data_IF_607726218451
#
_entry.id   IF_607726218451
#
_cell.length_a   1.000
_cell.length_b   1.000
_cell.length_c   1.000
_cell.angle_alpha   90.00
_cell.angle_beta   90.00
_cell.angle_gamma   90.00
#
_symmetry.space_group_name_H-M   'P 1'
#
loop_
_entity.id
_entity.type
_entity.pdbx_description
1 polymer ?
#
# COMPACT_ATOMS: atom_id res chain seq x y z
N UNK A 1 -2.85 -27.50 22.09
CA UNK A 1 -4.01 -27.03 22.10
C UNK A 1 -4.71 -27.90 21.14
N UNK A 2 -6.06 -28.02 21.32
CA UNK A 2 -6.88 -28.98 20.91
C UNK A 2 -7.27 -28.31 19.45
N UNK A 3 -7.79 -28.56 18.34
CA UNK A 3 -8.15 -28.63 17.19
C UNK A 3 -9.72 -27.81 17.63
N UNK A 4 -10.42 -28.29 18.93
CA UNK A 4 -11.63 -27.60 19.10
C UNK A 4 -12.05 -26.57 20.13
N UNK A 5 -10.67 -25.80 20.73
CA UNK A 5 -10.95 -24.90 21.14
C UNK A 5 -11.37 -23.82 21.00
N UNK A 6 -11.63 -22.91 21.84
CA UNK A 6 -12.55 -21.82 21.61
C UNK A 6 -11.42 -20.63 21.58
N UNK A 7 -11.77 -19.47 20.93
CA UNK A 7 -11.16 -18.10 20.50
C UNK A 7 -10.72 -17.76 21.97
N UNK A 8 -11.60 -17.88 23.40
CA UNK A 8 -10.95 -17.64 24.78
C UNK A 8 -10.37 -18.24 25.19
N UNK A 9 -9.97 -19.82 25.03
CA UNK A 9 -9.10 -20.81 25.18
C UNK A 9 -7.97 -20.56 24.69
N UNK A 10 -7.83 -20.07 23.28
CA UNK A 10 -6.88 -20.03 22.61
C UNK A 10 -6.42 -18.64 23.10
N UNK A 11 -6.69 -17.21 23.11
CA UNK A 11 -6.37 -16.23 23.73
C UNK A 11 -5.67 -16.36 24.83
N UNK A 12 -6.09 -17.35 25.90
CA UNK A 12 -5.85 -17.02 27.05
C UNK A 12 -4.34 -18.82 27.67
N UNK A 13 -4.06 -18.70 26.79
CA UNK A 13 -3.19 -19.89 25.96
C UNK A 13 -2.21 -19.22 25.86
N UNK A 14 -2.10 -18.49 24.59
CA UNK A 14 -1.14 -18.07 24.37
C UNK A 14 -0.62 -16.64 25.02
N UNK A 15 -1.89 -15.65 25.80
CA UNK A 15 -1.33 -14.70 27.08
C UNK A 15 -0.52 -15.27 27.47
N UNK A 16 -0.82 -16.69 28.37
CA UNK A 16 0.09 -16.76 29.44
C UNK A 16 1.53 -17.53 28.61
N UNK A 17 1.73 -18.01 27.39
CA UNK A 17 2.93 -17.77 26.54
C UNK A 17 3.51 -16.75 26.53
N UNK A 18 2.93 -16.36 26.07
CA UNK A 18 3.19 -14.98 25.98
C UNK A 18 3.86 -13.73 26.93
N UNK A 19 3.25 -14.21 28.10
CA UNK A 19 3.43 -13.35 29.66
C UNK A 19 5.32 -13.91 29.90
N UNK A 20 4.98 -14.88 29.89
CA UNK A 20 6.73 -15.51 30.48
C UNK A 20 7.68 -14.91 29.36
N UNK A 21 7.50 -14.85 28.12
CA UNK A 21 8.68 -14.40 27.03
C UNK A 21 8.82 -12.74 27.10
N UNK A 22 7.76 -12.04 27.55
CA UNK A 22 7.81 -10.88 27.66
C UNK A 22 8.45 -10.22 28.78
N UNK A 23 8.02 -11.42 29.90
CA UNK A 23 8.91 -10.96 31.34
C UNK A 23 10.21 -12.00 31.53
N UNK A 24 10.95 -12.62 30.74
CA UNK A 24 12.04 -12.95 30.24
C UNK A 24 13.25 -12.71 29.81
N UNK A 25 12.63 -11.81 28.59
CA UNK A 25 13.21 -10.74 27.25
C UNK A 25 14.28 -9.79 27.85
N UNK A 26 15.28 -10.08 27.69
CA UNK A 26 16.50 -8.99 27.92
C UNK A 26 16.23 -7.63 26.84
N UNK A 27 16.21 -7.67 25.69
CA UNK A 27 16.08 -6.60 24.54
C UNK A 27 14.37 -6.66 24.31
N UNK A 28 13.72 -5.57 24.29
CA UNK A 28 12.51 -5.35 23.54
C UNK A 28 12.69 -4.19 22.63
N UNK A 29 11.80 -5.08 21.61
CA UNK A 29 12.03 -3.91 20.13
C UNK A 29 10.56 -3.66 19.75
N UNK A 30 10.76 -2.26 19.82
CA UNK A 30 9.51 -1.57 18.90
C UNK A 30 9.89 -0.75 17.65
N UNK A 31 8.69 -0.21 17.23
CA UNK A 31 8.13 1.03 16.25
C UNK A 31 8.13 2.02 16.55
N UNK A 32 7.80 3.09 15.96
CA UNK A 32 6.98 4.54 16.73
C UNK A 32 5.63 4.41 15.72
N UNK A 33 4.48 4.69 15.96
CA UNK A 33 3.51 5.83 15.53
C UNK A 33 3.90 7.24 15.11
N UNK A 34 4.58 7.79 15.88
CA UNK A 34 4.93 9.15 15.91
C UNK A 34 6.58 9.27 16.22
N UNK A 35 7.84 10.37 16.58
CA UNK A 35 8.45 10.57 16.71
C UNK A 35 8.32 12.30 17.27
N UNK A 36 8.45 13.15 18.03
CA UNK A 36 8.03 13.83 18.74
C UNK A 36 9.50 15.12 18.87
N UNK A 37 9.77 15.60 17.96
CA UNK A 37 10.97 16.72 17.91
C UNK A 37 11.07 17.41 19.35
N UNK A 38 10.42 18.35 19.72
CA UNK A 38 10.69 19.09 20.34
C UNK A 38 10.76 19.05 21.82
N UNK A 39 10.32 17.34 22.46
CA UNK A 39 10.67 16.83 23.39
C UNK A 39 11.57 15.82 23.53
N UNK A 40 12.17 15.33 22.32
CA UNK A 40 12.91 14.25 21.70
C UNK A 40 11.93 12.73 22.17
N UNK A 41 10.54 12.47 22.02
CA UNK A 41 9.70 11.67 22.57
C UNK A 41 9.33 10.80 21.43
N UNK A 42 9.18 9.26 21.44
CA UNK A 42 8.39 8.36 20.59
C UNK A 42 6.94 8.15 21.46
N UNK A 43 6.34 8.21 20.54
CA UNK A 43 4.74 7.62 20.61
C UNK A 43 4.70 6.40 19.52
N UNK A 44 3.95 5.33 21.09
CA UNK A 44 3.31 4.52 20.23
C UNK A 44 2.10 4.36 21.18
N UNK A 45 1.17 3.77 19.93
CA UNK A 45 -0.36 3.18 20.08
C UNK A 45 -0.35 1.90 19.52
N UNK A 46 -1.74 1.35 21.04
CA UNK A 46 -1.66 -0.22 20.72
C UNK A 46 -3.02 -0.26 21.17
N UNK A 47 -3.48 -1.42 20.98
CA UNK A 47 -4.64 -2.00 21.90
C UNK A 47 -4.81 -3.31 22.64
N UNK A 48 -3.09 -3.63 22.41
CA UNK A 48 -2.98 -5.36 23.23
C UNK A 48 -2.53 -5.23 24.53
N UNK A 49 -0.80 -4.12 24.36
CA UNK A 49 -0.54 -3.57 25.59
C UNK A 49 0.99 -4.49 25.40
N UNK A 50 1.45 -5.28 24.25
CA UNK A 50 2.56 -5.55 23.71
C UNK A 50 3.43 -4.76 23.59
N UNK A 51 3.28 -3.46 23.49
CA UNK A 51 4.16 -2.37 22.86
C UNK A 51 5.18 -2.12 24.42
N UNK A 52 3.93 -2.01 25.61
CA UNK A 52 4.23 -1.75 27.19
C UNK A 52 4.99 -2.77 27.72
N UNK A 53 4.32 -3.73 27.46
CA UNK A 53 5.60 -4.76 27.60
C UNK A 53 6.75 -5.02 27.32
N UNK A 54 6.94 -4.39 25.65
CA UNK A 54 8.49 -4.71 25.62
C UNK A 54 9.15 -3.87 25.94
N UNK A 55 8.68 -2.47 26.03
CA UNK A 55 9.85 -1.04 26.24
C UNK A 55 9.82 -1.49 28.17
N UNK A 56 8.81 -2.17 28.82
CA UNK A 56 8.98 -1.57 30.01
C UNK A 56 9.76 -2.95 30.94
N UNK A 57 9.70 -4.18 30.91
CA UNK A 57 10.10 -5.25 31.07
C UNK A 57 11.59 -5.36 30.95
N UNK A 58 12.00 -5.68 29.12
CA UNK A 58 13.09 -5.55 29.15
C UNK A 58 14.01 -4.15 29.63
N UNK A 59 15.64 -4.71 30.40
CA UNK A 59 16.67 -3.76 30.44
C UNK A 59 16.68 -2.73 29.17
N UNK A 60 16.87 -3.16 27.97
CA UNK A 60 17.25 -3.04 27.03
C UNK A 60 15.89 -2.28 25.59
N UNK A 61 15.47 -1.44 25.53
CA UNK A 61 14.75 -1.21 24.16
C UNK A 61 15.05 -0.33 23.20
N UNK A 62 14.96 -1.03 21.88
CA UNK A 62 15.00 -0.13 20.75
C UNK A 62 14.29 0.36 20.31
N UNK A 63 14.10 1.15 19.60
CA UNK A 63 12.70 1.67 18.56
C UNK A 63 13.45 1.74 17.34
N UNK A 64 13.16 1.31 16.66
CA UNK A 64 13.24 1.16 15.30
C UNK A 64 12.01 2.23 14.21
N UNK A 65 12.06 3.10 13.89
CA UNK A 65 11.35 4.43 13.28
C UNK A 65 11.87 4.84 11.97
N UNK A 66 10.53 4.75 11.11
CA UNK A 66 11.19 5.63 9.50
C UNK A 66 11.26 6.82 9.87
N UNK A 67 12.24 7.70 9.28
CA UNK A 67 12.80 9.19 9.67
C UNK A 67 11.32 9.79 9.23
N UNK A 68 10.20 9.63 8.55
CA UNK A 68 9.34 10.32 7.95
C UNK A 68 8.27 10.22 9.54
N UNK A 69 8.00 9.95 10.06
CA UNK A 69 7.70 9.91 11.69
C UNK A 69 7.65 10.69 12.15
N UNK A 70 7.73 11.83 12.21
CA UNK A 70 8.51 13.09 13.04
C UNK A 70 7.66 13.81 12.79
N UNK A 71 6.86 14.17 13.79
CA UNK A 71 6.21 15.88 14.05
C UNK A 71 6.82 16.63 15.21
N UNK A 72 6.22 17.74 14.53
CA UNK A 72 7.00 19.04 15.68
C UNK A 72 7.14 19.03 17.00
N UNK A 73 5.09 18.80 17.27
CA UNK A 73 4.79 19.27 18.64
C UNK A 73 4.24 18.01 18.92
N UNK A 74 4.60 17.52 20.50
CA UNK A 74 3.64 16.86 21.25
C UNK A 74 2.06 17.60 21.12
N UNK A 75 1.72 18.20 20.81
CA UNK A 75 0.27 19.31 21.21
C UNK A 75 -0.29 18.19 19.57
N UNK A 76 0.43 18.16 18.61
CA UNK A 76 0.04 17.64 17.32
C UNK A 76 -0.37 16.19 17.53
N UNK A 77 -0.40 15.25 18.66
CA UNK A 77 -0.94 14.10 18.97
C UNK A 77 -2.71 14.25 19.26
N UNK A 78 -2.93 15.90 19.76
CA UNK A 78 -4.20 16.14 20.33
C UNK A 78 -5.23 15.77 18.70
N UNK A 79 -4.83 15.81 17.50
CA UNK A 79 -5.15 15.15 16.30
C UNK A 79 -4.85 14.19 15.88
N UNK A 80 -3.49 13.58 15.54
CA UNK A 80 -3.10 12.48 14.71
C UNK A 80 -3.30 10.80 15.90
N UNK A 81 -3.90 11.30 17.10
CA UNK A 81 -4.04 10.05 17.73
C UNK A 81 -5.62 9.78 17.64
N UNK A 82 -6.69 10.61 17.62
CA UNK A 82 -8.10 10.28 17.60
C UNK A 82 -8.40 10.32 15.67
N UNK A 83 -7.15 10.79 14.85
CA UNK A 83 -7.57 10.14 13.66
C UNK A 83 -7.08 9.06 13.14
N UNK A 84 -6.02 8.55 13.78
CA UNK A 84 -4.97 7.49 13.64
C UNK A 84 -5.87 6.61 14.09
N UNK A 85 -6.67 6.47 15.32
CA UNK A 85 -7.73 5.84 16.17
C UNK A 85 -8.98 5.34 15.23
N UNK A 86 -9.87 6.53 14.60
CA UNK A 86 -11.09 6.57 14.34
C UNK A 86 -10.87 5.87 12.49
N UNK A 87 -9.98 5.93 12.18
CA UNK A 87 -9.74 5.27 11.05
C UNK A 87 -9.22 3.70 10.64
N UNK A 88 -8.65 3.55 11.92
CA UNK A 88 -7.78 2.15 11.86
C UNK A 88 -9.06 0.89 12.50
N UNK A 89 -9.40 1.40 13.61
CA UNK A 89 -10.05 0.54 14.74
C UNK A 89 -11.58 1.05 15.05
N UNK A 90 -11.71 1.90 14.68
CA UNK A 90 -12.84 3.14 14.61
C UNK A 90 -13.23 3.67 16.32
N UNK A 91 -12.34 3.64 16.74
CA UNK A 91 -12.57 4.05 18.56
C UNK A 91 -11.66 5.51 18.28
N UNK A 92 -12.02 6.01 19.24
CA UNK A 92 -12.19 7.85 19.86
C UNK A 92 -10.53 7.91 19.89
N UNK A 93 -10.00 7.12 20.43
CA UNK A 93 -8.41 6.68 20.54
C UNK A 93 -8.46 5.12 21.27
N UNK A 94 -6.97 4.89 20.66
CA UNK A 94 -6.70 3.37 21.26
C UNK A 94 -6.50 3.18 22.58
N UNK A 95 -6.10 1.66 22.88
CA UNK A 95 -6.13 1.34 24.21
C UNK A 95 -5.45 2.02 25.15
N UNK A 96 -4.68 1.83 24.70
CA UNK A 96 -2.77 2.74 25.14
C UNK A 96 -2.14 3.79 24.14
N UNK A 97 -1.73 4.47 24.76
CA UNK A 97 -1.01 5.65 24.42
C UNK A 97 0.24 5.54 24.56
N UNK A 98 1.50 6.05 24.83
CA UNK A 98 2.47 5.60 25.51
C UNK A 98 3.62 6.40 24.80
N UNK A 99 3.95 7.35 25.71
CA UNK A 99 5.85 8.71 24.61
C UNK A 99 6.32 8.21 25.67
N UNK A 100 7.35 7.60 25.25
CA UNK A 100 8.79 7.45 25.87
C UNK A 100 9.86 8.76 25.15
N UNK A 101 10.83 9.43 26.30
CA UNK A 101 11.31 10.36 26.57
C UNK A 101 12.82 9.62 26.94
N UNK A 102 13.52 8.24 27.15
CA UNK A 102 14.36 7.79 27.32
C UNK A 102 14.10 6.65 28.14
N UNK A 103 15.47 6.15 29.07
CA UNK A 103 15.36 4.89 29.78
C UNK A 103 14.73 5.69 30.96
N UNK A 104 14.56 4.87 31.85
CA UNK A 104 14.23 5.08 33.21
C UNK A 104 14.63 5.36 33.90
N UNK A 105 14.19 6.52 35.37
CA UNK A 105 15.09 7.22 35.72
C UNK A 105 15.24 6.34 37.23
N UNK A 106 16.02 7.30 38.37
CA UNK A 106 16.13 6.86 39.53
C UNK A 106 14.94 6.50 40.14
N UNK A 107 14.21 7.47 39.74
CA UNK A 107 12.44 7.35 40.95
C UNK A 107 11.06 6.28 40.47
N UNK A 108 11.65 6.12 39.19
CA UNK A 108 10.74 5.46 38.72
C UNK A 108 11.16 3.53 38.43
N UNK A 109 10.16 2.74 39.14
CA UNK A 109 10.31 1.91 39.61
C UNK A 109 10.33 0.58 38.38
N UNK A 110 10.14 1.35 36.98
CA UNK A 110 10.10 0.32 35.92
C UNK A 110 10.25 0.91 34.21
N UNK A 111 10.79 0.07 33.83
CA UNK A 111 11.36 1.07 32.24
C UNK A 111 12.72 0.64 32.02
N UNK A 112 13.31 0.66 30.98
CA UNK A 112 14.89 -0.32 30.46
C UNK A 112 15.61 0.95 30.81
N UNK A 113 16.40 0.03 31.12
CA UNK A 113 17.73 0.70 31.74
C UNK A 113 18.86 1.57 30.34
N UNK A 114 18.63 0.95 29.14
CA UNK A 114 18.92 1.75 28.40
C UNK A 114 18.05 1.91 26.89
N UNK A 115 18.03 2.73 26.05
CA UNK A 115 17.34 3.20 24.94
C UNK A 115 17.77 4.03 24.01
N UNK A 116 17.48 2.72 22.71
CA UNK A 116 18.53 2.89 21.40
C UNK A 116 17.11 3.60 20.52
N UNK A 117 17.26 4.64 20.25
CA UNK A 117 16.12 5.00 18.74
C UNK A 117 17.20 4.68 17.08
N UNK A 118 16.39 3.98 16.36
CA UNK A 118 17.27 4.44 15.31
C UNK A 118 16.55 4.63 14.42
N UNK A 119 16.45 5.59 13.66
CA UNK A 119 16.22 6.20 12.39
C UNK A 119 16.63 5.58 11.20
N UNK A 120 15.25 5.14 10.60
CA UNK A 120 15.77 4.28 9.47
C UNK A 120 15.27 5.07 8.14
N UNK A 121 16.16 5.26 6.78
CA UNK A 121 15.89 5.52 5.97
C UNK A 121 15.10 4.54 4.98
N UNK A 122 16.10 3.60 4.89
CA UNK A 122 15.65 2.98 4.07
C UNK A 122 14.58 3.08 2.30
N UNK A 123 15.40 3.96 1.95
CA UNK A 123 15.12 4.72 0.60
C UNK A 123 13.94 5.56 0.71
N UNK A 124 13.71 6.02 2.29
CA UNK A 124 12.36 7.28 2.16
C UNK A 124 13.20 8.69 1.31
N UNK A 125 14.78 8.84 1.76
CA UNK A 125 14.77 10.35 0.99
C UNK A 125 14.90 10.24 -0.27
N UNK A 126 15.28 9.03 -1.08
CA UNK A 126 14.76 9.13 -2.28
C UNK A 126 13.52 9.00 -3.31
N UNK A 127 12.32 8.69 -2.30
CA UNK A 127 10.96 8.94 -2.65
C UNK A 127 10.97 10.28 -2.46
N UNK A 128 11.39 10.91 -1.08
CA UNK A 128 11.16 12.43 -0.80
C UNK A 128 11.79 13.23 -2.13
N UNK A 129 12.70 12.98 -2.95
CA UNK A 129 13.48 13.55 -3.98
C UNK A 129 12.15 13.57 -5.34
N UNK A 130 11.41 12.81 -5.20
CA UNK A 130 9.99 12.06 -5.79
C UNK A 130 9.17 13.49 -5.82
N UNK A 131 8.65 15.04 -6.41
CA UNK A 131 7.79 15.38 -6.32
C UNK A 131 6.71 15.35 -5.92
N UNK A 132 5.79 14.33 -6.61
CA UNK A 132 4.58 13.54 -6.57
C UNK A 132 4.75 12.71 -5.86
N UNK A 133 5.88 11.74 -5.70
CA UNK A 133 5.61 10.52 -4.68
C UNK A 133 5.63 10.45 -3.30
N UNK A 134 6.47 12.00 -2.93
CA UNK A 134 6.76 12.09 -1.72
C UNK A 134 5.65 12.32 -0.64
N UNK A 135 4.55 12.90 -1.80
CA UNK A 135 2.97 12.98 -0.21
C UNK A 135 2.98 11.53 0.59
N UNK A 136 3.26 10.10 -0.31
CA UNK A 136 3.20 9.04 0.28
C UNK A 136 4.07 8.97 1.74
N UNK A 137 4.80 10.10 2.00
CA UNK A 137 5.85 9.77 3.44
C UNK A 137 4.89 10.94 4.15
N UNK A 138 3.73 11.18 4.29
CA UNK A 138 2.96 12.04 5.24
C UNK A 138 2.19 10.75 5.56
N UNK A 139 2.06 9.61 5.34
CA UNK A 139 1.22 8.28 5.58
C UNK A 139 1.44 8.32 7.23
N UNK A 140 0.11 8.45 7.88
CA UNK A 140 0.68 8.13 9.79
C UNK A 140 -0.14 6.81 9.64
N UNK A 141 0.07 5.66 8.86
CA UNK A 141 -0.29 4.21 8.90
C UNK A 141 -2.18 4.03 9.50
N UNK A 142 -2.79 4.58 9.57
CA UNK A 142 -3.84 4.59 10.26
C UNK A 142 -4.71 3.29 9.68
N UNK A 143 -4.43 2.81 8.83
CA UNK A 143 -4.75 1.37 7.80
C UNK A 143 -6.13 1.88 7.17
N UNK A 144 -6.69 3.12 6.96
CA UNK A 144 -7.99 3.23 6.08
C UNK A 144 -7.95 2.77 4.46
N UNK A 145 -7.01 2.74 3.86
CA UNK A 145 -6.98 2.47 2.87
C UNK A 145 -7.33 1.44 2.60
N UNK A 146 -6.43 0.38 3.71
CA UNK A 146 -6.69 -1.43 3.40
C UNK A 146 -8.21 -1.20 3.78
N UNK A 147 -8.84 -0.74 4.53
CA UNK A 147 -10.38 -1.24 4.70
C UNK A 147 -11.36 -0.79 3.33
N UNK A 148 -10.65 0.08 2.80
CA UNK A 148 -11.36 0.60 1.62
C UNK A 148 -11.04 0.12 0.48
N UNK A 149 -9.85 -0.70 0.30
CA UNK A 149 -9.60 -1.18 -0.96
C UNK A 149 -10.61 -2.77 -1.38
N UNK A 150 -10.98 -2.70 -2.43
CA UNK A 150 -11.49 -4.28 -2.64
C UNK A 150 -10.33 -5.23 -2.94
N UNK A 151 -9.15 -4.78 -3.68
CA UNK A 151 -8.35 -6.12 -3.83
C UNK A 151 -7.68 -6.31 -2.03
N UNK A 152 -7.38 -5.52 -1.69
CA UNK A 152 -6.73 -5.73 0.07
C UNK A 152 -7.89 -7.01 0.90
N UNK A 153 -9.40 -6.26 0.87
CA UNK A 153 -10.47 -7.26 1.30
C UNK A 153 -10.73 -8.78 0.76
N UNK A 154 -10.09 -8.53 -0.62
CA UNK A 154 -10.69 -10.29 -0.88
C UNK A 154 -9.28 -10.97 -1.42
N UNK A 155 -8.50 -10.30 -1.07
CA UNK A 155 -6.94 -11.44 -1.28
C UNK A 155 -6.00 -11.63 0.08
N UNK A 156 -6.37 -10.63 0.89
CA UNK A 156 -5.86 -10.44 2.36
C UNK A 156 -4.20 -9.63 2.16
N UNK A 157 -3.66 -9.41 3.60
CA UNK A 157 -2.00 -9.06 3.09
C UNK A 157 -1.06 -9.48 2.33
N UNK A 158 -1.25 -11.01 2.85
CA UNK A 158 0.26 -11.91 2.54
C UNK A 158 0.07 -12.36 1.28
N UNK A 159 -0.56 -12.42 0.26
CA UNK A 159 -0.87 -12.10 -1.43
C UNK A 159 0.12 -11.14 -2.21
N UNK A 160 0.53 -9.59 -1.36
CA UNK A 160 1.26 -8.94 -1.56
C UNK A 160 2.71 -9.35 -1.55
N UNK A 161 3.20 -10.23 -1.03
CA UNK A 161 4.38 -10.86 -1.30
C UNK A 161 5.33 -9.25 -0.77
N UNK A 162 4.96 -8.45 0.09
CA UNK A 162 5.70 -7.30 0.45
C UNK A 162 5.69 -6.93 2.08
N UNK A 163 6.80 -6.34 2.52
CA UNK A 163 6.47 -5.62 3.79
C UNK A 163 5.24 -5.17 4.33
N UNK A 164 5.03 -4.61 3.68
CA UNK A 164 3.84 -2.97 3.28
C UNK A 164 2.51 -3.88 2.73
N UNK A 165 1.34 -3.94 2.94
CA UNK A 165 0.65 -4.99 2.08
C UNK A 165 -0.99 -3.46 1.63
N UNK A 166 -1.44 -4.02 0.51
CA UNK A 166 -2.70 -2.83 0.20
C UNK A 166 -2.07 -1.72 -0.31
N UNK A 167 -2.80 -0.19 -0.52
CA UNK A 167 -2.88 0.37 -1.42
C UNK A 167 -0.95 1.00 -0.98
N UNK A 168 -1.11 1.57 0.27
CA UNK A 168 0.15 2.27 0.78
C UNK A 168 1.75 1.50 0.70
N UNK A 169 1.60 0.23 0.75
CA UNK A 169 2.13 -1.05 0.04
C UNK A 169 3.11 -0.93 -1.48
N UNK A 170 1.79 -1.36 -2.08
CA UNK A 170 1.82 -1.22 -3.85
C UNK A 170 2.70 0.11 -3.95
N UNK A 171 2.16 1.58 -3.09
CA UNK A 171 2.87 2.85 -3.66
C UNK A 171 4.77 2.59 -3.21
N UNK A 172 4.88 2.09 -2.02
CA UNK A 172 6.06 2.38 -1.32
C UNK A 172 7.55 0.98 -2.07
N UNK A 173 6.79 0.21 -1.91
CA UNK A 173 7.64 -1.14 -2.19
C UNK A 173 8.36 -1.22 -3.54
N UNK A 174 8.05 -0.20 -4.52
CA UNK A 174 9.13 -0.60 -6.32
C UNK A 174 10.26 0.38 -5.19
N UNK A 175 10.27 1.48 -4.63
CA UNK A 175 11.35 2.29 -4.05
C UNK A 175 11.77 1.84 -3.03
N UNK A 176 11.70 0.67 -2.37
CA UNK A 176 12.24 0.02 -1.44
C UNK A 176 12.84 -1.29 -1.81
N UNK A 177 11.93 -2.14 -2.97
CA UNK A 177 12.48 -3.17 -3.23
C UNK A 177 13.59 -3.14 -4.78
N UNK A 178 12.81 -2.45 -5.56
CA UNK A 178 12.98 -2.02 -6.56
C UNK A 178 12.10 -2.49 -7.30
N UNK A 179 12.00 -1.52 -8.52
CA UNK A 179 10.62 -1.49 -9.64
C UNK A 179 10.87 -2.90 -10.38
N UNK A 180 11.73 -3.62 -10.80
CA UNK A 180 11.56 -4.99 -11.41
C UNK A 180 10.72 -6.10 -10.74
N UNK A 181 11.45 -6.17 -8.96
CA UNK A 181 10.57 -6.93 -8.26
C UNK A 181 9.25 -6.80 -8.36
N UNK A 182 8.66 -5.01 -7.91
CA UNK A 182 7.54 -4.86 -6.86
C UNK A 182 6.47 -3.94 -7.74
N UNK A 183 6.84 -3.64 -9.23
CA UNK A 183 6.30 -3.29 -9.88
C UNK A 183 4.35 -3.31 -10.19
N UNK A 184 4.71 -4.84 -10.38
CA UNK A 184 3.50 -5.50 -10.64
C UNK A 184 2.54 -4.96 -9.32
N UNK A 185 2.61 -4.40 -8.33
CA UNK A 185 1.86 -4.52 -7.13
C UNK A 185 1.35 -3.17 -7.30
N UNK A 186 1.73 -2.32 -8.42
CA UNK A 186 1.46 -1.06 -8.73
C UNK A 186 0.32 -1.23 -9.91
N UNK A 187 0.49 -2.23 -10.74
CA UNK A 187 -0.18 -2.89 -11.54
C UNK A 187 -1.71 -3.83 -11.25
N UNK A 188 -1.36 -4.15 -10.03
CA UNK A 188 -2.74 -4.78 -9.35
C UNK A 188 -4.02 -4.40 -9.13
N UNK A 189 -3.58 -2.62 -8.90
CA UNK A 189 -4.67 -2.04 -8.32
C UNK A 189 -5.79 -1.67 -9.58
N UNK A 190 -7.03 -1.55 -9.34
CA UNK A 190 -8.07 -0.99 -10.28
C UNK A 190 -8.53 0.30 -10.57
N UNK A 191 -7.41 1.11 -9.99
CA UNK A 191 -7.66 2.39 -9.73
C UNK A 191 -8.73 2.98 -9.63
N UNK A 192 -9.68 2.68 -8.71
CA UNK A 192 -10.85 2.93 -8.33
C UNK A 192 -11.32 4.77 -7.61
N UNK A 193 -9.91 4.76 -6.85
CA UNK A 193 -9.92 6.33 -6.17
C UNK A 193 -10.36 6.10 -4.79
N UNK A 194 -11.13 4.76 -4.07
CA UNK A 194 -11.56 4.53 -2.88
C UNK A 194 -10.49 4.99 -1.45
N UNK A 195 -9.04 4.36 -2.08
CA UNK A 195 -8.46 4.68 -1.13
C UNK A 195 -7.78 6.10 -0.64
N UNK A 196 -7.78 7.05 -1.83
CA UNK A 196 -8.01 8.17 -1.45
C UNK A 196 -8.95 9.27 -0.94
N UNK A 197 -10.23 8.97 -1.27
CA UNK A 197 -11.81 9.59 -0.67
C UNK A 197 -11.46 9.39 0.68
N UNK A 198 -10.96 8.04 1.40
CA UNK A 198 -10.93 8.02 2.79
C UNK A 198 -9.55 8.29 3.35
N UNK A 199 -8.71 8.90 3.18
CA UNK A 199 -7.14 9.21 3.32
C UNK A 199 -7.56 10.57 4.63
N UNK A 200 -7.37 10.37 5.37
CA UNK A 200 -7.05 11.57 6.30
C UNK A 200 -6.18 12.26 5.65
N UNK A 201 -5.28 12.07 5.62
CA UNK A 201 -3.58 12.98 5.03
C UNK A 201 -4.27 13.52 3.64
N UNK A 202 -5.41 12.40 3.05
CA UNK A 202 -5.58 13.66 1.58
C UNK A 202 -4.31 13.34 0.89
N UNK A 203 -3.85 12.03 0.66
CA UNK A 203 -2.74 11.09 -0.14
C UNK A 203 -3.56 10.60 -1.52
N UNK A 204 -3.26 11.31 -2.52
CA UNK A 204 -3.50 10.53 -3.40
C UNK A 204 -3.17 9.15 -3.88
N UNK A 205 -3.45 8.18 -3.13
CA UNK A 205 -2.67 6.64 -3.49
C UNK A 205 -3.09 5.93 -4.76
N UNK A 206 -4.10 6.47 -5.15
CA UNK A 206 -4.59 5.65 -6.48
C UNK A 206 -3.56 6.25 -8.24
N UNK A 207 -3.33 7.67 -7.78
CA UNK A 207 -2.64 8.59 -8.77
C UNK A 207 -0.98 8.42 -8.36
N UNK A 208 -1.00 7.98 -7.30
CA UNK A 208 0.40 7.61 -7.18
C UNK A 208 0.87 6.26 -7.52
N UNK A 209 -0.42 5.75 -7.84
CA UNK A 209 0.10 4.07 -7.91
C UNK A 209 0.20 4.32 -9.53
N UNK A 210 -0.29 5.35 -10.19
CA UNK A 210 -0.56 5.21 -11.54
C UNK A 210 0.77 5.96 -12.32
N UNK A 211 1.13 6.57 -11.13
CA UNK A 211 2.82 7.54 -11.96
C UNK A 211 3.88 6.13 -11.58
N UNK A 212 4.00 5.49 -10.48
CA UNK A 212 4.53 4.76 -10.53
C UNK A 212 4.76 3.63 -11.54
N UNK A 213 3.52 3.74 -12.45
CA UNK A 213 3.52 2.31 -13.38
C UNK A 213 4.02 3.44 -14.67
N UNK A 214 4.07 4.53 -14.67
CA UNK A 214 4.51 5.43 -15.63
C UNK A 214 5.98 5.97 -15.59
N UNK A 215 6.79 5.85 -14.23
CA UNK A 215 8.23 5.74 -13.60
C UNK A 215 8.37 4.22 -13.98
N UNK A 216 7.77 3.10 -13.95
CA UNK A 216 8.25 1.56 -14.06
C UNK A 216 8.52 1.92 -16.23
N UNK A 217 7.71 1.88 -16.61
CA UNK A 217 7.51 2.43 -18.25
C UNK A 217 8.70 2.90 -18.37
N UNK A 218 8.94 4.25 -17.93
CA UNK A 218 9.97 5.54 -18.32
C UNK A 218 11.13 4.94 -18.19
N UNK A 219 11.94 4.36 -17.03
CA UNK A 219 12.82 3.88 -16.31
C UNK A 219 13.04 2.48 -16.46
N UNK A 220 12.17 1.22 -16.10
CA UNK A 220 12.72 -0.20 -16.02
C UNK A 220 12.43 -0.77 -16.83
N UNK A 221 10.96 -0.69 -17.46
CA UNK A 221 10.62 -1.38 -18.52
C UNK A 221 10.34 -0.98 -20.10
N UNK A 222 11.79 -0.74 -20.13
CA UNK A 222 11.83 -0.14 -21.34
C UNK A 222 12.09 -1.33 -22.27
N UNK A 223 11.16 -1.66 -22.47
CA UNK A 223 10.39 -3.03 -24.03
C UNK A 223 10.23 -2.36 -24.76
N UNK A 224 11.22 -2.13 -26.15
CA UNK A 224 11.49 -1.08 -27.34
C UNK A 224 10.25 -2.00 -28.63
N UNK A 225 9.95 -3.47 -27.81
CA UNK A 225 8.94 -4.18 -29.27
C UNK A 225 7.41 -3.39 -28.66
N UNK A 226 7.51 -3.54 -27.35
CA UNK A 226 6.08 -2.94 -27.01
C UNK A 226 6.07 -1.52 -26.83
N UNK A 227 6.82 -0.62 -27.41
CA UNK A 227 6.79 0.78 -27.22
C UNK A 227 6.78 1.06 -28.83
N UNK A 228 7.29 0.41 -29.51
CA UNK A 228 7.02 0.52 -30.58
C UNK A 228 5.58 -0.27 -31.20
N UNK A 229 5.37 -0.93 -30.89
CA UNK A 229 4.02 -1.86 -31.19
C UNK A 229 2.63 -0.55 -30.79
N UNK A 230 3.02 0.28 -29.37
CA UNK A 230 2.17 1.15 -28.91
C UNK A 230 1.91 2.55 -29.45
N UNK A 231 3.07 2.84 -30.29
CA UNK A 231 3.46 3.53 -31.44
C UNK A 231 2.64 3.38 -32.56
N UNK A 232 2.78 2.46 -33.44
CA UNK A 232 1.90 1.72 -34.33
C UNK A 232 0.44 1.91 -34.07
N UNK A 233 -0.39 1.40 -33.28
CA UNK A 233 -1.42 1.35 -32.18
C UNK A 233 -1.72 2.87 -32.10
N UNK A 234 -1.13 3.50 -31.77
CA UNK A 234 -1.49 5.19 -31.70
C UNK A 234 -1.63 5.75 -32.72
N UNK A 235 -0.74 5.32 -34.04
CA UNK A 235 -0.81 6.22 -35.13
C UNK A 235 -1.88 5.62 -35.95
N UNK A 236 -2.36 4.55 -35.54
CA UNK A 236 -3.75 4.04 -36.55
C UNK A 236 -4.60 4.49 -35.68
N UNK A 237 -4.88 3.73 -34.41
CA UNK A 237 -6.39 4.51 -33.07
C UNK A 237 -6.47 6.41 -33.43
N UNK A 238 -5.49 7.01 -33.59
CA UNK A 238 -5.77 8.26 -33.80
C UNK A 238 -6.16 8.42 -35.37
N UNK A 239 -6.39 8.06 -36.19
CA UNK A 239 -6.60 8.16 -37.95
C UNK A 239 -7.78 7.05 -38.28
N UNK A 240 -9.10 7.67 -37.79
CA UNK A 240 -10.19 6.92 -38.26
C UNK A 240 -10.22 6.78 -40.09
N UNK A 241 -9.55 7.06 -40.72
CA UNK A 241 -9.45 6.56 -42.27
C UNK A 241 -8.70 5.47 -42.18
N UNK A 242 -7.86 5.08 -41.28
CA UNK A 242 -6.95 3.43 -41.11
C UNK A 242 -8.19 2.34 -40.30
N UNK A 243 -8.97 2.78 -39.67
CA UNK A 243 -10.04 1.89 -39.05
C UNK A 243 -11.25 1.37 -40.11
N UNK A 244 -11.12 2.32 -41.30
CA UNK A 244 -12.05 2.50 -42.08
C UNK A 244 -11.58 1.40 -44.00
N UNK A 245 -10.03 2.04 -43.55
CA UNK A 245 -9.44 1.44 -44.72
C UNK A 245 -8.95 -0.19 -44.65
N UNK A 246 -10.08 -0.84 -45.17
CA UNK A 246 -9.83 -2.77 -45.87
C UNK A 246 -8.95 -3.47 -44.39
N UNK A 247 -10.05 -4.60 -44.21
CA UNK A 247 -10.96 -5.59 -44.73
C UNK A 247 -11.58 -6.34 -43.54
N UNK A 248 -12.77 -6.23 -43.83
CA UNK A 248 -13.60 -7.32 -42.91
C UNK A 248 -13.13 -8.69 -43.20
N UNK A 249 -12.37 -9.08 -44.55
CA UNK A 249 -12.09 -10.50 -44.89
C UNK A 249 -10.23 -11.04 -44.42
N UNK A 250 -9.52 -9.94 -44.10
CA UNK A 250 -8.30 -9.77 -43.90
C UNK A 250 -8.70 -9.50 -42.26
N UNK A 251 -9.42 -8.72 -41.53
CA UNK A 251 -9.40 -8.62 -40.02
C UNK A 251 -10.00 -10.04 -39.68
N UNK A 252 -10.98 -10.63 -39.98
CA UNK A 252 -11.34 -11.82 -39.83
C UNK A 252 -10.65 -13.32 -40.36
N UNK A 253 -9.50 -13.26 -41.08
CA UNK A 253 -8.78 -13.85 -41.49
C UNK A 253 -7.79 -13.78 -40.13
N UNK A 254 -7.07 -12.96 -40.08
CA UNK A 254 -6.10 -12.57 -38.94
C UNK A 254 -6.95 -12.75 -37.63
N UNK A 255 -8.31 -13.03 -37.11
CA UNK A 255 -8.82 -13.45 -36.14
C UNK A 255 -9.25 -14.71 -36.31
N UNK A 256 -9.29 -15.22 -36.96
CA UNK A 256 -9.44 -16.80 -37.39
C UNK A 256 -8.28 -17.92 -37.24
N UNK A 257 -7.20 -16.77 -37.21
CA UNK A 257 -5.47 -17.38 -37.26
C UNK A 257 -5.11 -17.17 -35.63
N UNK A 258 -5.30 -16.02 -35.37
CA UNK A 258 -4.10 -15.64 -34.33
C UNK A 258 -5.16 -15.30 -33.11
N UNK A 259 -6.56 -15.17 -33.03
CA UNK A 259 -7.29 -14.93 -32.02
C UNK A 259 -8.79 -15.80 -31.75
N UNK A 260 -8.67 -16.90 -32.46
CA UNK A 260 -9.57 -18.03 -32.16
C UNK A 260 -9.83 -18.25 -30.76
N UNK A 261 -8.94 -18.45 -29.51
CA UNK A 261 -9.05 -18.98 -28.38
C UNK A 261 -9.13 -17.34 -27.50
N UNK A 262 -9.01 -16.45 -28.07
CA UNK A 262 -9.54 -15.33 -27.17
C UNK A 262 -10.11 -15.33 -26.03
N UNK A 263 -11.22 -15.40 -26.45
CA UNK A 263 -12.46 -15.65 -25.42
C UNK A 263 -12.78 -16.95 -25.07
N UNK A 264 -11.83 -18.28 -25.03
CA UNK A 264 -11.65 -19.24 -24.26
C UNK A 264 -12.36 -19.98 -25.58
N UNK A 265 -12.82 -21.40 -25.23
CA UNK A 265 -12.71 -22.73 -26.59
C UNK A 265 -14.55 -22.41 -26.70
N UNK A 266 -15.51 -21.95 -26.25
CA UNK A 266 -17.13 -21.80 -25.88
C UNK A 266 -17.78 -20.59 -26.71
N UNK A 267 -16.26 -19.69 -26.83
CA UNK A 267 -16.75 -17.88 -27.83
C UNK A 267 -15.87 -17.94 -29.09
N UNK A 268 -16.75 -17.87 -30.02
CA UNK A 268 -16.01 -17.36 -31.53
C UNK A 268 -16.16 -15.58 -31.34
N UNK A 269 -15.22 -14.57 -32.02
CA UNK A 269 -15.31 -14.22 -32.67
C UNK A 269 -16.55 -13.60 -33.31
N UNK A 270 -17.12 -12.22 -33.43
CA UNK A 270 -18.44 -12.55 -34.65
C UNK A 270 -17.69 -11.74 -35.65
N UNK A 271 -18.11 -12.05 -36.84
CA UNK A 271 -17.08 -11.27 -38.01
C UNK A 271 -17.19 -10.13 -37.96
N UNK A 272 -16.71 -9.05 -38.46
CA UNK A 272 -16.37 -7.97 -38.60
C UNK A 272 -16.93 -7.96 -40.25
N UNK A 273 -17.72 -6.94 -40.16
CA UNK A 273 -18.66 -6.52 -41.58
C UNK A 273 -18.86 -5.12 -41.72
N UNK A 274 -19.32 -4.27 -41.47
CA UNK A 274 -19.09 -2.76 -41.41
C UNK A 274 -18.80 -1.93 -40.21
N UNK A 275 -17.38 -0.71 -40.81
CA UNK A 275 -17.49 -0.33 -39.46
C UNK A 275 -18.73 0.50 -38.65
N UNK A 276 -18.37 0.58 -37.58
CA UNK A 276 -19.82 1.66 -36.67
C UNK A 276 -19.67 2.67 -37.51
N UNK A 277 -19.04 3.39 -37.68
CA UNK A 277 -18.73 4.83 -38.59
C UNK A 277 -19.61 4.49 -40.11
N UNK A 278 -19.24 3.69 -40.60
CA UNK A 278 -20.02 3.49 -42.08
C UNK A 278 -21.92 2.94 -41.94
N UNK A 279 -21.77 2.25 -40.73
CA UNK A 279 -23.50 2.10 -40.31
C UNK A 279 -24.07 3.34 -39.66
N UNK A 280 -23.84 3.98 -39.32
CA UNK A 280 -24.13 5.24 -38.86
C UNK A 280 -24.41 6.28 -40.04
N UNK A 281 -23.58 6.43 -40.74
CA UNK A 281 -23.55 7.60 -41.90
C UNK A 281 -24.54 6.87 -42.71
N UNK A 282 -24.60 5.66 -43.17
CA UNK A 282 -25.74 4.81 -43.97
C UNK A 282 -27.23 4.77 -43.38
N UNK A 283 -27.32 5.15 -42.18
CA UNK A 283 -28.44 5.27 -41.25
C UNK A 283 -28.95 6.72 -41.03
N UNK A 284 -27.91 7.70 -41.27
CA UNK A 284 -28.02 9.03 -41.27
C UNK A 284 -28.68 9.36 -42.73
N UNK A 285 -28.04 9.10 -43.92
CA UNK A 285 -28.61 9.31 -45.16
C UNK A 285 -29.66 9.12 -45.73
N UNK A 286 -29.73 7.86 -44.63
CA UNK A 286 -31.48 6.96 -45.53
C UNK A 286 -33.08 7.89 -44.37
N UNK A 287 -32.48 9.09 -43.58
CA UNK A 287 -33.23 9.59 -43.43
C UNK A 287 -33.35 10.67 -43.57
#
# INVERSE_FOLDING_TARGET
>A
MDENSTAEEMTEFVRQLLREKFTSAEVGITGANFIIEDIGGVAITENEGNGIMSSSFPKTHIVIAGIEKIIPKLTDLDIFWPVLSSHGTGQAITVYNTIFTGPKKGNEESGPEEMHVILLDNGRTNVLKHEIQSDILACIRCGACLNACPIYKNIGGYTYEATYGGPIGSVISPFYQGFEKSAHLSYACTICGKCTEVCPEKIDLHLLLLHNRNLDVETYSKNWIFSVSMNIYKFVTLRVKFFDIGFAGLKNFFISVFAKNVFGQKRSLPPFKKSFRDQYLNKKNKL
#
